data_IF_642360685170
#
_entry.id   IF_642360685170
#
_cell.length_a   1.000
_cell.length_b   1.000
_cell.length_c   1.000
_cell.angle_alpha   90.00
_cell.angle_beta   90.00
_cell.angle_gamma   90.00
#
_symmetry.space_group_name_H-M   'P 1'
#
loop_
_entity.id
_entity.type
_entity.pdbx_description
1 polymer ?
#
# COMPACT_ATOMS: atom_id res chain seq x y z
N UNK A 1 -76.05 55.15 20.05
CA UNK A 1 -76.06 53.92 20.22
C UNK A 1 -74.70 53.65 19.79
N UNK A 2 -73.74 53.38 20.34
CA UNK A 2 -72.39 53.22 20.35
C UNK A 2 -71.86 51.42 19.94
N UNK A 3 -71.35 51.28 18.89
CA UNK A 3 -71.05 50.01 18.41
C UNK A 3 -69.61 49.58 19.20
N UNK A 4 -70.16 48.68 19.50
CA UNK A 4 -69.19 47.70 20.50
C UNK A 4 -68.03 47.00 19.40
N UNK A 5 -66.85 47.52 19.11
CA UNK A 5 -65.71 46.59 18.48
C UNK A 5 -65.08 45.61 19.16
N UNK A 6 -65.72 44.63 19.03
CA UNK A 6 -64.38 43.52 19.71
C UNK A 6 -63.00 43.43 19.06
N UNK A 7 -62.38 43.18 19.79
CA UNK A 7 -60.67 43.30 19.06
C UNK A 7 -59.88 42.06 20.49
N UNK A 8 -60.26 40.91 19.68
CA UNK A 8 -59.40 39.98 20.55
C UNK A 8 -57.66 39.78 19.76
N UNK A 9 -56.85 40.13 20.62
CA UNK A 9 -55.51 40.36 20.25
C UNK A 9 -55.21 38.58 20.31
N UNK A 10 -55.49 38.16 18.91
CA UNK A 10 -54.30 36.46 18.96
C UNK A 10 -53.17 36.53 18.44
N UNK A 11 -52.15 36.45 19.41
CA UNK A 11 -50.94 36.58 19.02
C UNK A 11 -50.60 35.14 18.92
N UNK A 12 -50.54 34.88 17.40
CA UNK A 12 -50.05 33.57 16.60
C UNK A 12 -48.69 33.30 17.06
N UNK A 13 -48.30 32.32 18.59
CA UNK A 13 -47.00 32.01 18.19
C UNK A 13 -46.63 30.53 16.87
N UNK A 14 -46.30 31.42 16.10
CA UNK A 14 -45.42 30.42 14.79
C UNK A 14 -44.23 29.77 15.77
N UNK A 15 -44.26 28.78 16.02
CA UNK A 15 -43.41 27.64 16.22
C UNK A 15 -42.82 27.01 15.03
N UNK A 16 -41.65 27.90 14.46
CA UNK A 16 -40.78 27.09 13.57
C UNK A 16 -39.79 26.09 14.02
N UNK A 17 -40.81 24.96 14.15
CA UNK A 17 -39.98 23.20 13.89
C UNK A 17 -38.99 23.59 13.33
N UNK A 18 -37.64 24.06 13.38
CA UNK A 18 -36.37 23.66 12.92
C UNK A 18 -35.75 22.47 13.06
N UNK A 19 -36.36 21.55 11.97
CA UNK A 19 -35.54 20.39 12.19
C UNK A 19 -34.24 20.51 12.41
N UNK A 20 -33.44 20.46 13.63
CA UNK A 20 -31.83 20.38 13.40
C UNK A 20 -31.67 19.14 13.11
N UNK A 21 -31.36 19.11 12.05
CA UNK A 21 -30.48 17.24 11.30
C UNK A 21 -29.24 17.56 11.97
N UNK A 22 -29.36 16.75 12.92
CA UNK A 22 -27.87 16.59 13.46
C UNK A 22 -26.87 16.09 12.66
N UNK A 23 -25.79 17.16 12.29
CA UNK A 23 -25.13 17.38 11.57
C UNK A 23 -24.07 16.45 12.29
N UNK A 24 -23.95 15.02 11.83
CA UNK A 24 -22.87 14.00 12.55
C UNK A 24 -21.58 14.39 12.38
N UNK A 25 -20.64 14.56 13.93
CA UNK A 25 -19.57 15.49 13.62
C UNK A 25 -18.29 14.64 13.39
N UNK A 26 -17.41 14.21 11.78
CA UNK A 26 -16.92 13.67 11.68
C UNK A 26 -15.86 13.76 10.41
N UNK A 27 -14.65 13.46 10.09
CA UNK A 27 -13.41 14.19 9.10
C UNK A 27 -14.73 14.56 7.76
N UNK A 28 -14.29 16.37 7.51
CA UNK A 28 -15.50 17.70 7.03
C UNK A 28 -16.77 16.41 6.44
N UNK A 29 -17.36 16.02 7.18
CA UNK A 29 -18.45 15.39 6.22
C UNK A 29 -18.68 13.78 5.89
N UNK A 30 -17.98 13.05 6.61
CA UNK A 30 -17.56 11.99 6.68
C UNK A 30 -18.21 10.63 7.38
N UNK A 31 -17.57 9.40 7.35
CA UNK A 31 -18.51 8.53 8.61
C UNK A 31 -17.57 7.33 8.96
N UNK A 32 -17.52 7.04 10.11
CA UNK A 32 -16.91 6.00 10.54
C UNK A 32 -16.54 4.65 9.98
N UNK A 33 -15.52 4.31 9.84
CA UNK A 33 -14.85 2.55 9.24
C UNK A 33 -15.61 2.09 9.85
N UNK A 34 -16.32 0.77 9.37
CA UNK A 34 -16.60 -0.10 9.98
C UNK A 34 -15.76 -1.45 10.35
N UNK A 35 -14.74 -1.37 9.51
CA UNK A 35 -13.89 -2.48 9.02
C UNK A 35 -12.58 -2.44 8.11
N UNK A 36 -11.95 -2.41 7.97
CA UNK A 36 -10.57 -2.44 7.22
C UNK A 36 -10.54 -3.17 5.93
N UNK A 37 -11.28 -3.79 5.54
CA UNK A 37 -11.83 -4.13 3.98
C UNK A 37 -11.10 -3.88 3.30
N UNK A 38 -11.44 -2.50 2.76
CA UNK A 38 -11.45 -1.34 1.81
C UNK A 38 -9.91 -0.94 1.56
N UNK A 39 -9.32 -1.02 2.55
CA UNK A 39 -8.00 -0.31 3.15
C UNK A 39 -7.16 -1.35 3.60
N UNK A 40 -7.21 -2.71 3.45
CA UNK A 40 -6.08 -3.65 4.76
C UNK A 40 -4.74 -3.02 4.74
N UNK A 41 -4.12 -2.08 3.35
CA UNK A 41 -3.13 -1.57 3.59
C UNK A 41 -2.61 0.12 4.28
N UNK A 42 -4.12 0.26 4.67
CA UNK A 42 -3.73 1.62 5.61
C UNK A 42 -2.79 1.08 6.64
N UNK A 43 -1.89 2.37 7.07
CA UNK A 43 -1.22 2.57 8.71
C UNK A 43 -1.19 3.96 9.16
N UNK A 44 -0.87 4.18 10.01
CA UNK A 44 -0.66 4.84 11.27
C UNK A 44 0.84 4.73 11.27
N UNK A 45 1.29 6.14 11.15
CA UNK A 45 2.53 6.45 11.36
C UNK A 45 3.04 7.18 12.65
N UNK A 46 3.80 6.87 13.33
CA UNK A 46 4.19 7.20 15.13
C UNK A 46 5.36 7.94 14.89
N UNK A 47 5.70 9.23 15.31
CA UNK A 47 6.99 9.24 15.85
C UNK A 47 7.64 8.67 17.21
N UNK A 48 8.88 8.35 17.14
CA UNK A 48 9.49 7.37 18.24
C UNK A 48 9.38 8.57 19.57
N UNK A 49 9.00 8.18 21.00
CA UNK A 49 8.82 9.28 21.52
C UNK A 49 7.17 9.76 22.14
N UNK A 50 6.59 9.41 20.70
CA UNK A 50 5.48 10.04 20.94
C UNK A 50 4.20 8.38 20.38
N UNK A 51 3.39 8.23 21.55
CA UNK A 51 2.53 7.12 21.23
C UNK A 51 1.44 7.46 20.78
N UNK A 52 1.76 8.31 19.44
CA UNK A 52 0.68 9.25 18.96
C UNK A 52 0.39 9.40 17.91
N UNK A 53 -0.32 8.70 17.00
CA UNK A 53 -1.04 8.85 15.23
C UNK A 53 -0.23 10.40 14.71
N UNK A 54 0.23 10.67 14.08
CA UNK A 54 1.00 11.80 13.31
C UNK A 54 0.86 11.72 12.04
N UNK A 55 0.75 10.92 11.09
CA UNK A 55 0.65 10.89 9.97
C UNK A 55 -0.17 9.21 9.55
N UNK A 56 -0.63 9.39 8.41
CA UNK A 56 -0.66 8.07 7.40
C UNK A 56 0.35 7.74 6.43
N UNK A 57 -0.17 6.32 6.13
CA UNK A 57 0.84 5.78 5.48
C UNK A 57 -0.22 4.26 4.48
N UNK A 58 1.29 4.05 3.66
CA UNK A 58 0.24 2.75 2.59
C UNK A 58 1.12 1.21 2.52
N UNK A 59 1.00 0.39 2.78
CA UNK A 59 1.44 -0.67 2.65
C UNK A 59 1.50 -1.30 1.34
N UNK A 60 3.20 -1.02 0.73
CA UNK A 60 3.04 -1.86 -0.39
C UNK A 60 3.50 -3.10 -0.32
N UNK A 61 3.89 -3.91 0.26
CA UNK A 61 4.62 -5.04 0.79
C UNK A 61 4.53 -5.18 2.52
N UNK A 62 5.03 -6.59 2.37
CA UNK A 62 5.49 -7.07 3.87
C UNK A 62 5.93 -5.80 4.96
N UNK A 63 7.12 -5.66 4.18
CA UNK A 63 7.82 -4.45 5.10
C UNK A 63 8.29 -2.97 4.39
N UNK A 64 7.70 -2.45 3.49
CA UNK A 64 7.67 -1.35 2.58
C UNK A 64 6.38 -0.48 2.68
N UNK A 65 6.28 0.78 3.38
CA UNK A 65 5.19 1.38 3.78
C UNK A 65 5.64 2.94 2.75
N UNK A 66 4.64 3.19 1.78
CA UNK A 66 4.66 4.52 1.21
C UNK A 66 3.59 5.52 2.10
N UNK A 67 4.48 6.83 2.25
CA UNK A 67 3.77 8.16 3.08
C UNK A 67 4.19 9.65 1.68
N UNK A 68 3.62 10.41 3.19
CA UNK A 68 4.60 11.87 2.53
C UNK A 68 5.82 11.93 3.17
N UNK A 69 6.84 13.01 2.47
CA UNK A 69 8.18 13.09 2.60
C UNK A 69 7.55 14.16 3.88
N UNK A 70 6.89 15.05 3.98
CA UNK A 70 6.87 16.33 4.98
C UNK A 70 6.65 15.80 6.43
N UNK A 71 6.05 13.96 5.95
CA UNK A 71 5.90 13.31 7.83
C UNK A 71 7.06 13.51 7.98
N UNK A 72 8.40 13.02 7.39
CA UNK A 72 9.83 13.06 7.82
C UNK A 72 10.37 13.87 8.36
N UNK A 73 9.96 15.15 8.50
CA UNK A 73 11.25 16.50 8.53
C UNK A 73 10.39 17.03 9.65
N UNK A 74 9.40 16.86 10.31
CA UNK A 74 8.72 17.41 11.41
C UNK A 74 9.20 16.80 12.94
N UNK A 75 9.65 15.64 13.05
CA UNK A 75 10.45 14.84 14.44
C UNK A 75 11.59 16.26 14.78
N UNK A 76 11.91 16.54 16.17
CA UNK A 76 12.60 17.65 16.18
C UNK A 76 14.18 16.95 16.05
N UNK A 77 14.41 15.49 16.36
CA UNK A 77 15.95 14.99 16.10
C UNK A 77 16.36 15.24 14.37
N UNK A 78 15.35 15.56 13.47
CA UNK A 78 15.56 14.95 12.06
C UNK A 78 15.09 16.32 11.13
N UNK A 79 14.84 17.72 11.77
CA UNK A 79 14.27 18.90 11.50
C UNK A 79 15.26 19.80 10.61
N UNK A 80 16.88 19.90 10.74
CA UNK A 80 17.85 20.18 9.78
C UNK A 80 17.87 19.44 8.89
N UNK A 81 18.15 18.20 9.03
CA UNK A 81 18.74 17.21 7.74
C UNK A 81 17.99 16.02 8.21
N UNK A 82 17.03 15.50 7.67
CA UNK A 82 16.10 14.10 7.37
C UNK A 82 16.96 13.35 6.68
N UNK A 83 17.90 13.46 5.79
CA UNK A 83 18.52 12.65 5.06
C UNK A 83 19.77 11.77 6.10
N UNK A 84 20.24 12.25 7.06
CA UNK A 84 20.93 12.23 7.66
C UNK A 84 20.82 10.97 9.04
N UNK A 85 19.14 10.82 9.14
CA UNK A 85 18.44 10.65 10.23
C UNK A 85 18.10 8.96 9.94
N UNK A 86 18.75 8.24 11.04
CA UNK A 86 18.25 6.64 11.03
C UNK A 86 16.42 6.37 11.31
N UNK A 87 15.86 5.61 10.33
CA UNK A 87 14.67 5.10 10.75
C UNK A 87 14.16 4.61 11.80
N UNK A 88 14.82 4.45 13.46
CA UNK A 88 14.92 4.74 14.55
C UNK A 88 13.91 5.12 14.97
N UNK A 89 13.27 6.61 14.53
CA UNK A 89 12.47 7.81 15.11
C UNK A 89 11.19 7.54 14.87
N UNK A 90 10.56 6.68 14.11
CA UNK A 90 9.37 5.95 13.74
C UNK A 90 9.11 4.45 13.71
N UNK A 91 7.88 4.58 14.16
CA UNK A 91 7.14 3.33 14.33
C UNK A 91 5.79 3.67 13.26
N UNK A 92 4.77 2.14 13.06
CA UNK A 92 3.99 1.79 12.28
C UNK A 92 3.19 1.08 12.85
N UNK A 93 1.96 1.69 12.99
CA UNK A 93 0.67 0.51 12.90
C UNK A 93 0.18 0.02 12.41
N UNK A 94 -0.50 -0.83 12.11
CA UNK A 94 -1.08 -1.27 10.67
C UNK A 94 -1.97 -2.24 10.71
N UNK A 95 -3.31 -2.77 10.42
CA UNK A 95 -4.13 -3.65 11.01
C UNK A 95 -4.93 -3.41 12.06
N UNK A 96 -5.33 -2.09 12.31
CA UNK A 96 -6.12 -0.90 13.53
C UNK A 96 -7.03 -0.49 12.85
N UNK A 97 -8.49 -0.47 13.57
CA UNK A 97 -9.28 0.62 12.92
C UNK A 97 -9.21 1.98 14.48
N UNK A 98 -7.94 1.48 15.44
CA UNK A 98 -8.15 2.30 16.93
C UNK A 98 -6.68 3.15 16.65
N UNK A 99 -6.88 4.42 17.00
CA UNK A 99 -5.63 5.36 16.26
C UNK A 99 -4.50 5.08 17.45
N UNK A 100 -4.75 4.64 18.31
CA UNK A 100 -3.62 4.39 19.46
C UNK A 100 -3.48 2.73 20.08
N UNK A 101 -4.35 1.80 19.81
CA UNK A 101 -4.35 0.83 20.30
C UNK A 101 -4.81 -0.49 19.17
N UNK A 102 -4.63 -1.78 19.45
CA UNK A 102 -4.71 -2.77 18.29
C UNK A 102 -3.99 -2.72 17.25
N UNK A 103 -4.24 -4.18 16.18
CA UNK A 103 -3.14 -4.06 15.33
C UNK A 103 -2.11 -4.60 15.93
N UNK A 104 -0.87 -4.49 14.94
CA UNK A 104 0.62 -4.93 14.69
C UNK A 104 1.27 -3.76 14.39
N UNK A 105 2.22 -3.53 15.68
CA UNK A 105 3.06 -2.42 15.90
C UNK A 105 4.80 -2.70 15.25
N UNK A 106 5.06 -2.02 14.23
CA UNK A 106 6.59 -2.56 13.56
C UNK A 106 6.78 -0.90 13.96
N UNK A 107 8.84 -1.31 14.23
CA UNK A 107 9.69 -0.04 14.12
C UNK A 107 10.36 0.25 12.77
N UNK A 108 10.60 1.22 12.39
CA UNK A 108 11.25 1.34 10.71
C UNK A 108 12.65 1.60 11.22
N UNK A 109 13.10 0.80 10.28
CA UNK A 109 14.81 0.89 10.28
C UNK A 109 15.47 1.79 9.30
N UNK A 110 14.42 2.23 7.63
CA UNK A 110 15.22 3.44 7.47
C UNK A 110 14.16 4.27 6.44
N UNK A 111 14.16 5.16 6.22
CA UNK A 111 13.41 5.89 5.09
C UNK A 111 14.29 5.88 3.90
N UNK A 112 13.71 6.84 2.86
CA UNK A 112 14.05 7.01 1.39
C UNK A 112 12.82 8.36 0.94
N UNK A 113 13.06 10.06 1.24
CA UNK A 113 12.59 10.71 0.78
C UNK A 113 13.24 11.08 -0.74
N UNK A 114 12.32 11.70 -1.37
CA UNK A 114 12.58 11.53 -3.05
C UNK A 114 13.65 12.58 -2.71
N UNK A 115 14.47 12.91 -3.55
CA UNK A 115 15.78 13.65 -3.33
C UNK A 115 15.32 15.00 -4.56
N UNK A 116 14.20 15.32 -4.68
CA UNK A 116 13.84 16.46 -5.44
C UNK A 116 12.87 17.12 -4.31
N UNK A 117 12.58 16.49 -3.32
CA UNK A 117 11.60 17.37 -1.83
C UNK A 117 12.39 18.29 -1.26
N UNK A 118 11.56 19.61 -1.67
CA UNK A 118 12.75 20.99 -1.16
C UNK A 118 11.69 21.08 -0.02
N UNK A 119 10.70 20.80 0.90
CA UNK A 119 10.10 21.35 1.89
C UNK A 119 8.32 22.30 1.22
N UNK A 120 7.95 23.46 1.97
CA UNK A 120 6.63 23.70 0.98
C UNK A 120 7.01 25.07 1.16
N UNK A 121 6.58 24.86 -0.50
CA UNK A 121 6.89 25.68 -1.80
C UNK A 121 6.24 26.30 -2.63
N UNK A 122 5.62 27.69 -2.89
CA UNK A 122 4.36 28.12 -3.67
C UNK A 122 2.74 27.83 -2.63
N UNK A 123 2.94 27.47 -1.67
CA UNK A 123 1.57 26.93 -0.91
C UNK A 123 1.60 25.25 -1.44
N UNK A 124 2.48 24.68 -1.71
CA UNK A 124 2.46 23.23 -1.92
C UNK A 124 3.77 21.98 -1.69
N UNK A 125 3.97 21.05 -1.31
CA UNK A 125 5.14 20.26 -1.63
C UNK A 125 5.34 19.92 -2.32
N UNK A 126 6.11 20.32 -3.58
CA UNK A 126 6.68 19.20 -4.65
C UNK A 126 7.25 17.99 -4.26
N UNK A 127 6.97 17.00 -5.16
CA UNK A 127 7.44 15.99 -4.46
C UNK A 127 7.41 15.33 -3.36
N UNK A 128 6.69 15.55 -2.36
CA UNK A 128 6.34 14.98 -1.14
C UNK A 128 5.36 13.75 -0.88
N UNK A 129 6.80 13.00 -1.13
CA UNK A 129 6.65 11.26 -1.33
C UNK A 129 7.82 10.39 -0.48
N UNK A 130 7.49 9.87 0.06
CA UNK A 130 8.71 8.87 1.10
C UNK A 130 8.10 7.65 1.00
N UNK A 131 9.09 6.64 1.38
CA UNK A 131 8.98 5.28 1.50
C UNK A 131 9.84 5.24 2.98
N UNK A 132 8.76 3.84 3.98
CA UNK A 132 9.45 3.51 5.03
C UNK A 132 9.88 2.07 4.91
N UNK A 133 11.08 1.45 5.45
CA UNK A 133 11.26 0.48 5.60
C UNK A 133 11.02 0.11 7.01
N UNK A 134 10.71 -0.83 7.07
CA UNK A 134 10.13 -1.64 8.63
C UNK A 134 11.45 -2.53 9.20
N UNK A 135 11.49 -2.56 10.00
CA UNK A 135 12.67 -3.18 11.12
C UNK A 135 12.32 -4.88 11.29
N UNK A 136 10.76 -5.03 11.23
CA UNK A 136 9.80 -6.09 11.17
C UNK A 136 8.83 -6.12 9.81
N UNK A 137 8.98 -7.38 9.65
CA UNK A 137 7.91 -7.55 8.43
C UNK A 137 6.56 -7.65 8.89
N UNK A 138 5.46 -6.88 8.82
CA UNK A 138 4.55 -7.02 9.17
C UNK A 138 3.47 -8.51 8.44
N UNK A 139 3.59 -9.85 9.49
CA UNK A 139 2.76 -10.68 9.49
C UNK A 139 1.44 -10.60 9.11
N UNK A 140 1.16 -11.72 7.75
CA UNK A 140 -0.49 -11.87 7.27
C UNK A 140 -1.31 -12.13 8.65
N UNK A 141 -1.85 -10.79 8.78
CA UNK A 141 -3.43 -11.26 9.51
C UNK A 141 -4.24 -11.23 8.59
N UNK A 142 -4.93 -11.72 9.18
CA UNK A 142 -7.01 -11.96 9.07
C UNK A 142 -7.17 -10.30 8.07
N UNK A 143 -6.73 -9.56 8.46
CA UNK A 143 -6.86 -7.92 7.58
C UNK A 143 -5.89 -8.02 6.47
N UNK A 144 -5.09 -8.34 6.64
CA UNK A 144 -3.19 -7.76 5.76
C UNK A 144 -3.62 -9.04 4.42
N UNK A 145 -4.14 -10.16 4.61
CA UNK A 145 -4.24 -11.41 3.73
C UNK A 145 -5.10 -10.72 2.60
N UNK A 146 -6.03 -9.58 2.86
CA UNK A 146 -7.02 -8.59 1.52
C UNK A 146 -5.60 -8.07 0.68
N UNK A 147 -4.30 -8.14 0.84
CA UNK A 147 -3.62 -7.58 -0.35
C UNK A 147 -3.05 -6.22 0.31
N UNK A 148 -2.02 -6.35 -0.53
CA UNK A 148 -1.26 -4.43 -0.62
C UNK A 148 -1.72 -3.64 -1.37
N UNK A 149 -1.70 -2.50 -0.85
CA UNK A 149 -1.56 -1.49 -1.85
C UNK A 149 -1.61 -1.65 -3.65
N UNK A 150 -3.10 -1.69 -4.52
CA UNK A 150 -2.85 -1.59 -5.65
C UNK A 150 -2.75 0.03 -6.39
N UNK A 151 -1.66 0.20 -7.12
CA UNK A 151 -1.02 1.33 -7.41
C UNK A 151 -1.70 2.15 -8.68
N UNK A 152 -1.91 2.97 -8.95
CA UNK A 152 -2.05 3.78 -10.18
C UNK A 152 -1.19 3.24 -11.52
N UNK A 153 -1.72 3.35 -12.80
CA UNK A 153 -0.90 2.90 -13.27
C UNK A 153 -0.03 4.05 -14.03
N UNK A 154 1.95 3.75 -14.34
CA UNK A 154 2.91 4.85 -14.33
C UNK A 154 1.84 6.12 -15.57
N UNK A 155 1.71 7.08 -15.45
CA UNK A 155 1.84 8.31 -15.94
C UNK A 155 0.12 8.51 -16.22
N UNK A 156 -0.64 7.41 -15.50
CA UNK A 156 -2.37 7.68 -15.37
C UNK A 156 -2.75 8.79 -14.69
N UNK A 157 -4.13 9.77 -15.11
CA UNK A 157 -4.40 10.66 -14.02
C UNK A 157 -6.00 10.34 -13.87
N UNK A 158 -6.35 10.37 -12.92
CA UNK A 158 -7.72 10.13 -12.18
C UNK A 158 -8.36 11.32 -12.76
N UNK A 159 -9.40 10.63 -13.02
CA UNK A 159 -10.40 11.60 -14.07
C UNK A 159 -11.08 12.66 -13.06
N UNK A 160 -10.97 13.74 -13.67
CA UNK A 160 -11.97 15.01 -13.09
C UNK A 160 -13.62 14.67 -13.01
N UNK A 161 -14.13 15.13 -11.26
CA UNK A 161 -15.52 14.62 -11.08
C UNK A 161 -15.69 12.86 -10.86
N UNK A 162 -14.59 12.34 -10.78
CA UNK A 162 -14.74 11.17 -10.26
C UNK A 162 -14.68 10.78 -8.89
N UNK A 163 -15.21 9.88 -7.78
CA UNK A 163 -14.99 10.10 -6.87
C UNK A 163 -13.93 9.09 -6.19
N UNK A 164 -13.07 9.45 -5.43
CA UNK A 164 -12.40 8.72 -4.50
C UNK A 164 -12.02 8.90 -2.88
N UNK A 165 -12.08 7.68 -2.20
CA UNK A 165 -11.77 7.72 -0.81
C UNK A 165 -10.86 7.58 -0.33
N UNK A 166 -11.03 8.79 1.07
CA UNK A 166 -9.71 9.13 1.81
C UNK A 166 -10.38 8.43 2.95
N UNK A 167 -9.68 7.38 3.91
CA UNK A 167 -9.57 7.32 4.88
C UNK A 167 -8.46 7.33 5.73
N UNK A 168 -8.62 7.81 7.24
CA UNK A 168 -7.75 8.20 8.01
C UNK A 168 -8.19 8.39 9.65
N UNK A 169 -7.03 8.92 10.47
CA UNK A 169 -7.68 9.33 11.89
C UNK A 169 -7.07 11.17 12.30
N UNK A 170 -7.07 11.99 11.05
CA UNK A 170 -6.89 13.23 10.66
C UNK A 170 -8.17 13.86 11.62
N UNK A 171 -7.94 14.76 11.52
CA UNK A 171 -8.75 15.96 12.58
C UNK A 171 -10.16 15.91 12.16
N UNK A 172 -10.88 15.96 13.02
CA UNK A 172 -12.39 16.21 12.52
C UNK A 172 -12.51 17.48 11.22
N UNK A 173 -12.20 18.84 12.07
CA UNK A 173 -12.58 19.84 11.46
C UNK A 173 -11.56 20.84 11.77
N UNK A 174 -10.94 22.15 11.60
CA UNK A 174 -9.86 22.70 11.46
C UNK A 174 -9.93 23.21 13.07
N UNK A 175 -8.54 23.01 13.71
CA UNK A 175 -8.28 22.89 15.05
C UNK A 175 -9.26 21.95 15.87
N UNK A 176 -10.31 21.04 15.34
CA UNK A 176 -10.72 20.28 16.46
C UNK A 176 -10.26 19.24 17.03
N UNK A 177 -10.53 17.79 17.28
CA UNK A 177 -10.58 16.82 18.11
C UNK A 177 -9.92 15.25 16.38
N UNK A 178 -9.09 15.14 17.11
CA UNK A 178 -8.21 13.91 16.30
C UNK A 178 -9.05 12.77 16.92
N UNK A 179 -10.45 11.98 15.93
CA UNK A 179 -10.96 10.48 15.98
C UNK A 179 -10.51 9.47 16.66
N UNK A 180 -10.97 9.04 17.64
CA UNK A 180 -9.94 7.46 18.22
C UNK A 180 -10.43 6.75 17.05
N UNK A 181 -11.38 6.46 16.47
CA UNK A 181 -12.04 5.25 15.56
C UNK A 181 -11.88 5.85 14.15
N UNK A 182 -11.46 4.94 13.19
CA UNK A 182 -10.80 5.29 11.65
C UNK A 182 -12.38 5.75 11.32
N UNK A 183 -11.92 6.88 10.32
CA UNK A 183 -12.54 7.94 9.76
C UNK A 183 -12.29 7.21 7.72
N UNK A 184 -13.66 7.63 7.14
CA UNK A 184 -13.65 7.53 5.93
C UNK A 184 -14.29 8.51 5.63
N UNK A 185 -13.79 9.32 4.25
CA UNK A 185 -14.53 10.44 3.47
C UNK A 185 -14.66 10.53 1.87
N UNK A 186 -15.25 10.30 1.40
CA UNK A 186 -16.04 10.14 -0.21
C UNK A 186 -15.73 11.86 -0.30
N UNK A 187 -14.78 11.67 -1.49
CA UNK A 187 -14.47 13.21 -2.21
C UNK A 187 -14.14 13.32 -3.43
N UNK A 188 -15.01 14.55 -4.21
CA UNK A 188 -14.67 14.75 -6.17
C UNK A 188 -12.88 14.88 -6.07
N UNK A 189 -12.62 14.01 -7.59
CA UNK A 189 -11.45 14.11 -7.92
C UNK A 189 -12.08 15.70 -8.80
N UNK A 190 -10.89 17.05 -8.94
CA UNK A 190 -11.09 18.50 -9.35
C UNK A 190 -10.52 18.38 -10.10
N UNK A 191 -10.72 19.24 -11.09
CA UNK A 191 -9.65 19.78 -12.58
C UNK A 191 -8.95 20.26 -11.58
N UNK A 192 -7.47 19.68 -11.69
CA UNK A 192 -6.33 20.33 -11.60
C UNK A 192 -5.94 21.64 -10.99
N UNK A 193 -6.19 22.78 -11.99
CA UNK A 193 -6.51 24.21 -11.89
C UNK A 193 -7.27 24.67 -10.62
N UNK A 194 -7.78 23.80 -10.11
CA UNK A 194 -8.95 24.12 -9.05
C UNK A 194 -8.33 24.42 -8.22
N UNK A 195 -7.06 23.55 -8.08
CA UNK A 195 -6.06 23.77 -6.64
C UNK A 195 -5.07 24.87 -6.60
N UNK A 196 -5.07 25.94 -5.73
CA UNK A 196 -4.03 26.98 -6.32
C UNK A 196 -2.65 26.00 -6.32
N UNK A 197 -1.42 26.16 -6.86
CA UNK A 197 -0.40 25.75 -6.90
C UNK A 197 -0.36 24.14 -7.21
N UNK A 198 -1.54 23.69 -8.10
CA UNK A 198 -1.19 22.71 -8.41
C UNK A 198 -0.20 22.14 -9.36
N UNK A 199 0.68 21.44 -9.66
CA UNK A 199 1.88 20.84 -10.63
C UNK A 199 1.10 19.66 -11.30
N UNK A 200 1.45 19.38 -12.23
CA UNK A 200 1.84 18.06 -13.13
C UNK A 200 1.82 16.65 -12.37
N UNK A 201 2.37 16.78 -11.38
CA UNK A 201 2.63 15.74 -10.05
C UNK A 201 1.50 15.50 -9.23
N UNK A 202 0.68 16.20 -8.88
CA UNK A 202 -0.13 16.49 -8.22
C UNK A 202 -1.91 16.03 -8.51
N UNK A 203 -2.42 15.86 -7.58
CA UNK A 203 -4.24 15.23 -7.71
C UNK A 203 -4.43 16.54 -7.17
N UNK A 204 -5.67 17.25 -7.45
CA UNK A 204 -6.96 18.01 -6.99
C UNK A 204 -8.10 17.30 -6.49
N UNK A 205 -8.44 17.54 -5.18
CA UNK A 205 -9.80 16.72 -4.54
C UNK A 205 -10.40 17.25 -3.84
N UNK A 206 -11.51 16.97 -3.27
CA UNK A 206 -12.44 17.57 -2.26
C UNK A 206 -12.96 19.05 -2.39
N UNK A 207 -13.21 19.65 -1.15
CA UNK A 207 -14.31 21.05 -1.39
C UNK A 207 -15.79 20.19 -0.88
N UNK A 208 -16.54 21.38 -1.17
CA UNK A 208 -17.83 20.99 -0.80
C UNK A 208 -18.19 20.98 0.75
N UNK A 209 -17.06 20.95 1.65
CA UNK A 209 -17.12 20.78 3.22
C UNK A 209 -16.44 19.28 3.20
N UNK A 210 -15.75 18.94 2.29
CA UNK A 210 -15.50 17.76 2.51
C UNK A 210 -13.72 17.70 1.65
N UNK A 211 -13.19 17.10 3.13
CA UNK A 211 -11.55 16.86 2.68
C UNK A 211 -10.90 16.09 3.60
N UNK A 212 -9.73 15.18 3.55
CA UNK A 212 -8.69 15.25 4.95
C UNK A 212 -8.36 16.34 5.19
N UNK A 213 -7.53 16.30 6.93
CA UNK A 213 -7.09 17.07 7.42
C UNK A 213 -6.09 16.43 8.04
N UNK A 214 -5.15 17.76 8.86
CA UNK A 214 -4.50 17.45 9.91
C UNK A 214 -4.15 16.03 10.06
N UNK A 215 -3.41 15.07 10.06
CA UNK A 215 -3.11 13.91 10.57
C UNK A 215 -3.46 12.31 9.43
N UNK A 216 -4.11 12.89 8.59
CA UNK A 216 -4.38 12.46 7.27
C UNK A 216 -3.28 12.31 6.17
N UNK A 217 -2.28 13.07 6.64
CA UNK A 217 -0.97 13.34 5.74
C UNK A 217 -0.67 12.18 5.85
N UNK A 218 0.22 11.51 4.26
CA UNK A 218 0.90 10.55 4.03
C UNK A 218 -0.07 9.20 3.80
N UNK A 219 -1.79 9.36 4.05
CA UNK A 219 -2.34 8.82 3.77
C UNK A 219 -3.44 8.87 2.40
N UNK A 220 -3.70 7.54 2.04
CA UNK A 220 -4.21 6.85 0.57
C UNK A 220 -5.35 7.91 0.50
N UNK A 221 -5.36 7.95 -1.16
CA UNK A 221 -6.57 8.62 -1.87
C UNK A 221 -6.75 7.50 -2.76
N UNK A 222 -7.96 6.76 -3.01
CA UNK A 222 -8.18 5.62 -3.36
C UNK A 222 -9.23 5.69 -4.40
N UNK A 223 -9.05 5.73 -5.59
CA UNK A 223 -10.54 5.77 -6.66
C UNK A 223 -11.41 4.86 -6.09
N UNK A 224 -12.76 5.49 -6.23
CA UNK A 224 -13.80 4.68 -5.77
C UNK A 224 -13.91 3.64 -6.78
N UNK A 225 -13.93 3.41 -7.62
CA UNK A 225 -14.37 2.29 -9.06
C UNK A 225 -13.08 0.98 -8.94
N UNK A 226 -11.98 1.26 -9.33
CA UNK A 226 -11.42 0.63 -9.18
C UNK A 226 -10.23 0.64 -8.08
N UNK A 227 -10.19 0.88 -6.98
CA UNK A 227 -9.54 0.78 -5.47
C UNK A 227 -8.10 0.61 -5.43
N UNK A 228 -7.91 1.71 -6.91
CA UNK A 228 -6.33 1.81 -7.09
C UNK A 228 -5.82 3.41 -6.00
N UNK A 229 -4.87 3.44 -5.55
CA UNK A 229 -4.38 4.24 -4.80
C UNK A 229 -3.98 5.42 -6.04
N UNK A 230 -4.24 6.70 -6.38
CA UNK A 230 -4.37 7.86 -7.13
C UNK A 230 -3.60 8.75 -6.41
N UNK A 231 -3.64 9.02 -5.22
CA UNK A 231 -2.88 9.94 -4.36
C UNK A 231 -2.25 9.42 -2.91
N UNK A 232 -1.45 10.30 -2.32
CA UNK A 232 -1.40 10.29 -0.97
C UNK A 232 -0.70 11.66 -0.68
N UNK A 233 -2.00 11.86 0.39
CA UNK A 233 -2.70 13.17 0.99
C UNK A 233 -1.02 13.97 1.17
N UNK A 234 -0.96 15.39 0.93
CA UNK A 234 -0.06 16.40 1.15
C UNK A 234 -0.56 17.14 2.00
N UNK A 235 -1.35 18.07 1.14
CA UNK A 235 -1.53 19.57 1.78
C UNK A 235 -3.14 19.66 1.42
N UNK A 236 -3.37 21.04 1.76
CA UNK A 236 -5.01 21.79 1.82
C UNK A 236 -4.97 23.10 2.15
N UNK A 237 -6.56 23.55 1.71
CA UNK A 237 -6.95 25.23 1.92
C UNK A 237 -7.81 24.95 3.31
N UNK A 238 -7.07 24.39 4.42
CA UNK A 238 -7.86 24.02 5.57
C UNK A 238 -8.41 22.75 5.84
N UNK A 239 -9.74 22.79 6.41
CA UNK A 239 -10.39 21.76 6.25
C UNK A 239 -11.52 21.20 5.95
N UNK A 240 -11.84 20.98 4.76
CA UNK A 240 -13.31 20.62 4.00
C UNK A 240 -13.09 21.62 2.76
N UNK A 241 -11.64 21.90 2.01
CA UNK A 241 -11.61 22.88 0.97
C UNK A 241 -11.03 21.79 -0.13
N UNK A 242 -10.26 22.16 -0.91
CA UNK A 242 -9.98 21.85 -1.88
C UNK A 242 -8.77 21.08 -1.48
N UNK A 243 -8.16 19.83 -0.81
CA UNK A 243 -6.68 19.04 -1.23
C UNK A 243 -5.87 18.78 -2.40
N UNK A 244 -4.60 19.25 -2.19
CA UNK A 244 -3.57 18.60 -3.29
C UNK A 244 -2.74 17.51 -2.66
N UNK A 245 -2.92 16.25 -3.01
CA UNK A 245 -2.86 15.11 -3.19
C UNK A 245 -1.29 14.92 -4.06
N UNK A 246 -0.04 14.15 -3.49
CA UNK A 246 0.96 13.36 -4.43
C UNK A 246 0.36 12.55 -5.48
N UNK A 247 0.60 12.94 -6.77
CA UNK A 247 0.04 11.85 -8.04
C UNK A 247 1.00 10.40 -7.86
N UNK A 248 0.39 9.71 -7.63
CA UNK A 248 0.81 8.11 -7.32
C UNK A 248 1.83 8.27 -8.67
N UNK A 249 0.82 8.14 -9.85
CA UNK A 249 1.48 7.45 -11.38
C UNK A 249 2.53 8.41 -11.80
N UNK A 250 2.91 9.49 -10.87
CA UNK A 250 4.08 9.96 -11.83
C UNK A 250 5.40 9.93 -10.45
N UNK A 251 5.14 9.17 -10.03
CA UNK A 251 6.70 8.31 -9.04
C UNK A 251 6.42 7.36 -9.30
N UNK A 252 6.29 6.51 -9.68
CA UNK A 252 5.94 4.80 -10.29
C UNK A 252 7.78 4.38 -10.00
N UNK A 253 8.76 5.12 -11.21
CA UNK A 253 10.08 4.56 -11.18
C UNK A 253 10.89 4.61 -9.43
N UNK A 254 10.34 6.06 -8.72
CA UNK A 254 11.12 6.18 -7.47
C UNK A 254 10.38 5.14 -6.53
N UNK A 255 8.80 4.77 -6.72
CA UNK A 255 8.14 3.61 -5.96
C UNK A 255 9.15 2.35 -5.86
N UNK A 256 8.94 2.02 -7.68
CA UNK A 256 9.69 0.64 -7.76
C UNK A 256 11.34 0.61 -7.68
N UNK A 257 11.76 1.73 -7.57
CA UNK A 257 13.38 1.70 -7.24
C UNK A 257 13.68 1.63 -5.39
N UNK A 258 12.61 1.60 -4.86
CA UNK A 258 12.28 1.49 -3.14
C UNK A 258 11.45 0.64 -2.69
N UNK A 259 10.94 -0.31 -3.48
CA UNK A 259 10.07 -1.57 -3.38
C UNK A 259 11.51 -2.17 -2.58
N UNK A 260 11.02 -3.16 -1.33
CA UNK A 260 11.69 -3.67 -1.05
C UNK A 260 12.93 -5.21 -1.92
N UNK A 261 13.83 -5.16 -2.33
CA UNK A 261 14.43 -6.18 -2.20
C UNK A 261 13.57 -7.86 -2.10
N UNK A 262 13.04 -8.04 -3.09
CA UNK A 262 11.96 -8.67 -2.86
C UNK A 262 12.76 -9.63 -1.93
N UNK A 263 12.43 -9.55 -0.38
CA UNK A 263 12.93 -10.53 0.70
C UNK A 263 13.51 -11.90 0.16
N UNK A 264 15.15 -12.39 -0.12
CA UNK A 264 15.28 -13.64 -0.51
C UNK A 264 13.89 -14.32 -0.03
N UNK A 265 13.43 -15.20 -1.81
CA UNK A 265 11.92 -15.65 -1.51
C UNK A 265 12.15 -17.00 -0.98
N UNK A 266 11.59 -17.33 0.10
CA UNK A 266 11.81 -18.43 1.34
C UNK A 266 11.67 -19.83 0.03
N UNK A 267 12.23 -20.50 0.29
CA UNK A 267 12.59 -21.88 -0.39
C UNK A 267 10.85 -22.45 -1.00
N UNK A 268 10.12 -22.29 0.36
CA UNK A 268 8.78 -22.53 -0.60
C UNK A 268 8.66 -21.73 -1.52
N UNK A 269 8.19 -20.11 -1.52
CA UNK A 269 8.14 -19.49 -2.58
C UNK A 269 9.20 -19.55 -3.91
N UNK A 270 10.28 -19.95 -3.64
CA UNK A 270 11.14 -20.13 -5.00
C UNK A 270 10.59 -21.12 -5.46
N UNK A 271 10.07 -22.66 -4.72
CA UNK A 271 9.65 -23.69 -5.85
C UNK A 271 8.12 -23.42 -6.03
N UNK A 272 7.24 -22.62 -5.66
CA UNK A 272 5.89 -22.67 -5.77
C UNK A 272 6.28 -21.88 -7.35
N UNK A 273 7.46 -20.69 -7.31
CA UNK A 273 7.53 -20.29 -8.70
C UNK A 273 8.24 -20.78 -9.48
N UNK A 274 9.35 -21.82 -9.06
CA UNK A 274 9.18 -22.40 -10.13
C UNK A 274 8.21 -23.80 -10.75
N UNK A 275 7.69 -23.80 -9.71
CA UNK A 275 6.34 -25.34 -10.22
C UNK A 275 5.63 -24.42 -11.15
N UNK A 276 4.97 -23.16 -10.60
CA UNK A 276 4.49 -22.24 -11.33
C UNK A 276 4.49 -21.28 -12.56
N UNK A 277 5.51 -22.62 -13.34
CA UNK A 277 5.99 -21.44 -14.74
C UNK A 277 4.87 -22.14 -15.78
N UNK A 278 4.25 -21.26 -16.89
CA UNK A 278 3.73 -21.49 -18.10
C UNK A 278 4.12 -23.09 -18.67
N UNK A 279 3.34 -24.03 -19.08
CA UNK A 279 3.89 -25.22 -19.23
C UNK A 279 4.69 -26.28 -18.71
N UNK A 280 4.82 -26.19 -17.42
CA UNK A 280 5.26 -27.23 -16.89
C UNK A 280 4.34 -27.56 -16.01
N UNK A 281 4.19 -28.83 -16.01
CA UNK A 281 3.17 -29.73 -14.68
C UNK A 281 3.57 -29.59 -12.98
N UNK A 282 2.75 -28.56 -12.92
CA UNK A 282 2.66 -28.38 -11.27
C UNK A 282 2.60 -29.63 -10.67
N UNK A 283 2.07 -30.59 -10.41
CA UNK A 283 2.33 -31.65 -9.56
C UNK A 283 3.54 -32.81 -10.11
N UNK A 284 3.68 -32.80 -11.07
CA UNK A 284 5.12 -33.82 -11.76
C UNK A 284 6.25 -32.95 -10.84
N UNK A 285 6.44 -31.53 -11.09
CA UNK A 285 7.11 -30.35 -10.52
C UNK A 285 7.55 -30.79 -8.64
N UNK A 286 6.33 -30.15 -8.40
CA UNK A 286 6.08 -30.93 -7.02
C UNK A 286 6.57 -32.56 -6.23
N UNK A 287 6.00 -33.33 -6.87
CA UNK A 287 6.97 -34.52 -6.66
C UNK A 287 7.96 -34.99 -7.02
N UNK A 288 8.75 -34.03 -7.82
CA UNK A 288 10.12 -34.33 -8.18
C UNK A 288 10.67 -33.45 -6.99
N UNK A 289 10.54 -32.33 -6.89
CA UNK A 289 11.16 -31.51 -5.39
C UNK A 289 10.96 -32.45 -4.00
N UNK A 290 10.02 -33.47 -3.57
CA UNK A 290 10.21 -33.93 -3.08
C UNK A 290 11.07 -35.03 -2.64
N UNK A 291 11.37 -35.23 -4.05
CA UNK A 291 12.48 -36.51 -4.25
C UNK A 291 13.95 -35.99 -3.85
N UNK A 292 13.86 -34.64 -4.55
CA UNK A 292 15.41 -33.53 -4.07
C UNK A 292 15.57 -33.59 -2.57
N UNK A 293 14.87 -33.40 -1.65
CA UNK A 293 14.76 -32.93 -0.66
C UNK A 293 15.59 -33.75 0.31
N UNK A 294 15.71 -35.07 -0.42
CA UNK A 294 16.95 -36.24 0.02
C UNK A 294 18.00 -36.27 -0.25
N UNK A 295 18.12 -36.19 -1.60
CA UNK A 295 18.98 -36.09 -2.75
C UNK A 295 19.86 -35.29 -2.57
N UNK A 296 19.79 -33.70 -2.28
CA UNK A 296 20.73 -32.24 -2.21
C UNK A 296 21.55 -32.69 -0.71
N UNK A 297 22.18 -32.02 -0.76
CA UNK A 297 23.22 -31.63 1.10
C UNK A 297 22.62 -30.96 1.51
N UNK A 298 22.34 -30.96 2.86
CA UNK A 298 22.01 -29.72 3.62
C UNK A 298 22.15 -28.67 3.62
N UNK A 299 23.32 -27.87 2.88
CA UNK A 299 23.76 -26.77 2.67
C UNK A 299 23.73 -26.43 1.40
N UNK A 300 22.55 -27.15 0.60
CA UNK A 300 23.04 -27.04 -0.92
C UNK A 300 21.66 -25.49 -1.18
N UNK A 301 22.28 -25.03 -2.03
CA UNK A 301 21.76 -23.79 -2.38
C UNK A 301 20.39 -24.18 -3.36
N UNK A 302 19.12 -22.92 -2.99
CA UNK A 302 18.10 -23.09 -3.65
C UNK A 302 18.56 -23.15 -5.39
N UNK A 303 19.61 -22.85 -6.08
CA UNK A 303 19.55 -22.79 -7.45
C UNK A 303 19.88 -24.63 -7.44
N UNK A 304 21.09 -25.31 -6.46
CA UNK A 304 21.18 -26.69 -6.40
C UNK A 304 19.67 -27.54 -6.55
N UNK A 305 19.19 -27.16 -5.53
CA UNK A 305 18.00 -27.57 -5.17
C UNK A 305 16.78 -27.75 -6.83
N UNK A 306 16.33 -27.02 -7.09
CA UNK A 306 15.92 -26.56 -8.23
C UNK A 306 16.21 -26.86 -9.89
N UNK A 307 17.82 -26.96 -9.49
CA UNK A 307 18.14 -27.91 -10.60
C UNK A 307 17.97 -29.42 -10.55
N UNK A 308 17.71 -30.55 -9.41
CA UNK A 308 17.43 -31.43 -9.42
C UNK A 308 16.26 -31.50 -9.52
N UNK A 309 15.13 -30.55 -9.01
CA UNK A 309 13.47 -30.66 -9.33
C UNK A 309 13.48 -30.42 -11.02
N UNK A 310 13.58 -30.26 -11.78
CA UNK A 310 14.17 -30.00 -12.95
C UNK A 310 14.46 -31.56 -13.70
N UNK A 311 15.91 -31.88 -13.42
CA UNK A 311 15.93 -33.37 -13.61
C UNK A 311 15.68 -34.51 -13.20
N UNK A 312 14.55 -34.21 -11.78
CA UNK A 312 14.06 -35.46 -11.50
C UNK A 312 12.84 -35.29 -11.86
N UNK A 313 12.19 -34.25 -12.62
CA UNK A 313 11.00 -34.26 -13.54
C UNK A 313 11.03 -34.51 -14.70
N UNK A 314 12.43 -34.41 -15.59
CA UNK A 314 12.51 -34.53 -16.77
C UNK A 314 12.84 -36.23 -16.81
N UNK A 315 13.34 -36.64 -16.00
CA UNK A 315 13.99 -38.40 -15.83
C UNK A 315 12.23 -39.20 -15.02
N UNK A 316 11.33 -38.37 -14.28
CA UNK A 316 10.50 -39.40 -13.88
C UNK A 316 9.20 -39.62 -15.18
N UNK A 317 9.41 -38.86 -15.87
CA UNK A 317 8.72 -39.83 -16.85
C UNK A 317 8.21 -41.47 -17.41
N UNK A 318 7.17 -41.54 -17.65
CA UNK A 318 7.48 -43.30 -17.74
C UNK A 318 7.81 -43.80 -19.14
N UNK A 319 8.30 -43.19 -19.88
CA UNK A 319 9.15 -43.63 -20.86
C UNK A 319 10.56 -43.69 -20.90
N UNK A 320 11.55 -43.49 -19.75
CA UNK A 320 12.57 -43.58 -19.33
C UNK A 320 12.26 -44.28 -17.50
N UNK A 321 11.68 -45.13 -17.36
CA UNK A 321 10.85 -45.69 -16.34
C UNK A 321 12.25 -46.70 -15.70
N UNK A 322 13.02 -47.49 -16.56
CA UNK A 322 14.22 -48.40 -16.79
C UNK A 322 15.51 -48.26 -16.56
N UNK A 323 15.04 -46.33 -17.12
CA UNK A 323 16.93 -46.03 -17.38
C UNK A 323 16.60 -44.84 -16.77
N UNK A 324 15.77 -44.34 -15.25
CA UNK A 324 15.35 -43.04 -14.87
C UNK A 324 17.72 -42.61 -14.19
N UNK A 325 17.87 -43.35 -13.73
CA UNK A 325 19.65 -42.75 -12.91
C UNK A 325 20.71 -42.86 -14.16
N UNK A 326 20.58 -43.64 -15.34
CA UNK A 326 21.05 -43.09 -16.90
C UNK A 326 20.09 -41.91 -17.15
N UNK A 327 19.14 -41.21 -16.94
CA UNK A 327 18.41 -40.33 -17.40
C UNK A 327 19.03 -38.95 -16.76
N UNK A 328 18.94 -39.27 -15.39
CA UNK A 328 19.75 -37.64 -14.34
C UNK A 328 20.95 -37.79 -14.39
N UNK A 329 21.68 -38.74 -15.34
CA UNK A 329 23.17 -38.72 -15.02
C UNK A 329 23.54 -37.63 -16.52
N UNK A 330 22.62 -38.31 -17.24
CA UNK A 330 22.89 -37.34 -18.83
C UNK A 330 22.41 -36.10 -18.82
N UNK A 331 21.45 -35.70 -17.63
CA UNK A 331 20.59 -34.62 -17.82
C UNK A 331 21.93 -33.65 -17.11
N UNK A 332 22.03 -34.11 -15.54
CA UNK A 332 23.27 -33.33 -15.27
C UNK A 332 24.69 -32.76 -16.30
N UNK A 333 24.87 -33.69 -17.56
CA UNK A 333 25.92 -33.26 -17.80
C UNK A 333 25.64 -32.37 -18.91
N UNK A 334 24.48 -32.56 -19.70
CA UNK A 334 23.48 -31.74 -20.86
C UNK A 334 23.70 -30.02 -20.01
N UNK A 335 23.22 -29.94 -18.83
CA UNK A 335 23.25 -28.88 -18.45
C UNK A 335 24.60 -28.13 -18.16
N UNK A 336 25.45 -28.79 -17.80
CA UNK A 336 26.83 -28.21 -17.80
C UNK A 336 27.40 -27.78 -19.09
N UNK A 337 27.25 -29.00 -19.81
CA UNK A 337 27.66 -28.78 -21.44
C UNK A 337 27.39 -27.47 -22.01
N UNK A 338 25.83 -27.70 -22.22
CA UNK A 338 24.73 -26.72 -22.77
C UNK A 338 24.33 -25.43 -22.22
N UNK A 339 24.29 -25.10 -20.77
CA UNK A 339 24.39 -24.15 -20.01
C UNK A 339 23.19 -24.05 -20.02
N UNK A 340 22.46 -24.66 -20.15
CA UNK A 340 20.78 -24.53 -19.88
C UNK A 340 20.08 -24.20 -18.50
N UNK A 341 19.29 -23.11 -19.07
CA UNK A 341 18.84 -22.38 -17.72
C UNK A 341 18.01 -23.20 -17.14
N UNK A 342 17.61 -22.80 -15.59
CA UNK A 342 16.99 -23.25 -14.92
C UNK A 342 14.92 -23.63 -15.65
N UNK A 343 14.46 -24.60 -15.67
CA UNK A 343 13.27 -24.49 -16.01
C UNK A 343 13.12 -24.75 -17.61
N UNK A 344 14.25 -24.78 -18.12
CA UNK A 344 14.21 -25.18 -20.03
C UNK A 344 13.84 -26.89 -19.88
N UNK A 345 12.83 -27.26 -19.45
CA UNK A 345 12.81 -28.80 -19.41
C UNK A 345 12.36 -29.59 -20.92
N UNK A 346 12.12 -28.87 -22.04
CA UNK A 346 12.02 -29.43 -23.36
C UNK A 346 13.17 -29.55 -23.51
N UNK A 347 14.56 -28.53 -23.43
CA UNK A 347 16.12 -28.78 -24.09
C UNK A 347 16.24 -29.84 -23.26
N UNK A 348 16.38 -30.01 -21.92
CA UNK A 348 16.92 -30.95 -20.74
C UNK A 348 16.73 -32.38 -21.29
N UNK A 349 15.32 -32.53 -21.64
CA UNK A 349 14.61 -33.50 -21.80
C UNK A 349 15.17 -34.15 -23.16
N UNK A 350 15.23 -33.20 -24.18
CA UNK A 350 15.89 -33.38 -25.19
C UNK A 350 17.23 -34.25 -25.56
N UNK A 351 18.33 -33.52 -24.47
CA UNK A 351 19.47 -33.79 -24.60
C UNK A 351 19.55 -34.43 -23.22
N UNK A 352 18.72 -35.15 -21.95
CA UNK A 352 19.27 -35.89 -21.21
C UNK A 352 18.28 -37.52 -22.20
N UNK A 353 17.53 -37.57 -22.60
CA UNK A 353 16.98 -38.62 -23.37
C UNK A 353 17.64 -38.80 -24.56
N UNK A 354 18.34 -38.34 -25.31
CA UNK A 354 19.18 -38.38 -26.77
C UNK A 354 20.12 -39.68 -26.05
N UNK A 355 19.82 -40.67 -26.56
CA UNK A 355 20.19 -42.22 -26.53
C UNK A 355 19.90 -43.40 -25.57
N UNK A 356 18.33 -42.98 -24.91
CA UNK A 356 18.08 -43.63 -23.75
C UNK A 356 17.05 -44.49 -24.24
#
# INVERSE_FOLDING_TARGET
MVRKLVTALAVALSAISATATAIDKRIVGGEEAKDLSQYPYLVSVHPMGGSYHFCGGILLDNSTVLTAAHCLYRPVKCREKPQDCQGDVFLVRAASLDRETGGTVSEVASFKIHPNYDGHVNNAYPHDIAILKLSTSIQESNIIRYGYANLAASGSDPVPDSIALAPGWGLLEFSGPMPDKLRQVYVPIRARDSCKGATEAMVCAGGDGKDTCTGDSGGPLIDRETGQIVGIVSSGVGCGGTGLYTRVASYRSFINENLGDKGTPTREQQLQDHCGRSGNDKDACMFAARRCTSQVKPDATMLEFLQCVDMMQVCGEKDVADKTDQCIANAKVCREQEKLPLGDLDKLSQCAKKDL
#
